data_IF_244468693625
#
_entry.id   IF_244468693625
#
_cell.length_a   1.000
_cell.length_b   1.000
_cell.length_c   1.000
_cell.angle_alpha   90.00
_cell.angle_beta   90.00
_cell.angle_gamma   90.00
#
_symmetry.space_group_name_H-M   'P 1'
#
loop_
_entity.id
_entity.type
_entity.pdbx_description
1 polymer ?
#
# COMPACT_ATOMS: atom_id res chain seq x y z
N UNK A 1 7.17 23.24 -16.64
CA UNK A 1 6.83 22.21 -17.21
C UNK A 1 6.54 20.90 -16.29
N UNK A 2 5.31 20.20 -16.70
CA UNK A 2 5.26 19.74 -15.29
C UNK A 2 5.49 18.19 -15.93
N UNK A 3 6.19 16.97 -15.67
CA UNK A 3 7.03 15.76 -16.17
C UNK A 3 5.65 14.53 -15.29
N UNK A 4 5.78 13.89 -16.52
CA UNK A 4 4.36 13.33 -16.43
C UNK A 4 3.65 12.78 -15.72
N UNK A 5 2.49 12.64 -15.82
CA UNK A 5 1.98 11.89 -14.64
C UNK A 5 1.48 10.71 -14.77
N UNK A 6 2.47 9.78 -14.07
CA UNK A 6 2.84 8.90 -14.39
C UNK A 6 0.97 8.01 -14.05
N UNK A 7 0.82 7.12 -15.33
CA UNK A 7 -0.79 6.70 -15.51
C UNK A 7 -0.41 5.50 -14.80
N UNK A 8 0.42 5.32 -13.87
CA UNK A 8 0.11 3.50 -13.48
C UNK A 8 -0.97 3.34 -12.67
N UNK A 9 -1.70 2.80 -13.02
CA UNK A 9 -2.96 2.10 -12.50
C UNK A 9 -2.57 1.05 -11.29
N UNK A 10 -1.16 0.02 -11.44
CA UNK A 10 -1.47 -0.63 -10.82
C UNK A 10 0.00 -0.83 -10.86
N UNK A 11 0.58 -1.33 -9.31
CA UNK A 11 1.69 -1.47 -8.55
C UNK A 11 1.91 -2.41 -7.85
N UNK A 12 2.93 -4.21 -7.66
CA UNK A 12 2.98 -4.80 -7.62
C UNK A 12 4.12 -5.16 -6.94
N UNK A 13 4.17 -5.02 -5.27
CA UNK A 13 5.58 -5.33 -4.48
C UNK A 13 5.43 -7.32 -4.17
N UNK A 14 6.10 -7.61 -5.20
CA UNK A 14 6.45 -9.33 -4.75
C UNK A 14 7.57 -9.60 -4.31
N UNK A 15 7.38 -10.51 -2.87
CA UNK A 15 8.87 -11.14 -2.53
C UNK A 15 10.25 -10.31 -2.28
N UNK A 16 9.87 -9.14 -1.99
CA UNK A 16 10.81 -7.88 -1.82
C UNK A 16 11.24 -8.23 -0.14
N UNK A 17 12.50 -9.22 -0.45
CA UNK A 17 13.19 -9.00 0.72
C UNK A 17 13.85 -8.17 1.61
N UNK A 18 14.27 -7.21 0.77
CA UNK A 18 15.45 -5.71 1.19
C UNK A 18 14.16 -4.44 1.32
N UNK A 19 13.17 -4.71 1.15
CA UNK A 19 12.03 -3.46 1.22
C UNK A 19 11.65 -3.27 2.32
N UNK A 20 12.30 -2.58 2.74
CA UNK A 20 11.75 -1.93 4.24
C UNK A 20 10.90 -1.31 4.78
N UNK A 21 10.76 0.18 3.14
CA UNK A 21 10.26 1.38 3.84
C UNK A 21 9.65 1.49 2.43
N UNK A 22 9.05 2.19 2.01
CA UNK A 22 8.54 3.20 0.45
C UNK A 22 9.22 4.72 0.48
N UNK A 23 9.51 5.56 -0.28
CA UNK A 23 9.54 7.11 -0.44
C UNK A 23 8.51 7.47 -0.59
N UNK A 24 8.00 8.15 0.45
CA UNK A 24 6.60 9.25 0.86
C UNK A 24 6.29 10.24 -0.87
N UNK A 25 7.45 10.95 -1.02
CA UNK A 25 7.08 11.48 -2.22
C UNK A 25 7.00 10.81 -3.42
N UNK A 26 7.27 10.10 -3.64
CA UNK A 26 7.87 8.77 -4.69
C UNK A 26 5.99 8.51 -4.81
N UNK A 27 5.34 8.17 -3.62
CA UNK A 27 3.95 7.59 -3.64
C UNK A 27 3.01 9.01 -3.82
N UNK A 28 2.99 10.24 -3.25
CA UNK A 28 2.07 11.28 -3.67
C UNK A 28 2.12 11.27 -5.07
N UNK A 29 3.43 11.12 -6.17
CA UNK A 29 3.12 11.56 -7.31
C UNK A 29 2.53 10.62 -7.93
N UNK A 30 2.13 9.09 -7.77
CA UNK A 30 1.33 8.10 -8.38
C UNK A 30 -0.03 8.33 -8.23
N UNK A 31 -0.39 9.81 -8.90
CA UNK A 31 -1.95 10.11 -8.85
C UNK A 31 -3.00 9.82 -9.48
N UNK A 32 -2.91 8.37 -10.49
CA UNK A 32 -3.66 7.63 -10.83
C UNK A 32 -3.17 6.33 -10.83
N UNK A 33 -3.01 6.28 -9.46
CA UNK A 33 -3.05 4.36 -8.74
C UNK A 33 -4.17 4.08 -7.98
N UNK A 34 -4.62 3.21 -8.71
CA UNK A 34 -6.05 2.65 -8.61
C UNK A 34 -5.73 1.43 -7.56
N UNK A 35 -4.78 0.74 -8.20
CA UNK A 35 -4.25 -0.64 -7.37
C UNK A 35 -2.89 -0.85 -6.74
N UNK A 36 -2.83 -1.28 -5.19
CA UNK A 36 -1.24 -1.65 -4.64
C UNK A 36 -1.44 -2.70 -4.52
N UNK A 37 -0.90 -3.66 -4.89
CA UNK A 37 -0.54 -5.32 -4.15
C UNK A 37 0.77 -5.53 -3.68
N UNK A 38 1.05 -6.10 -2.11
CA UNK A 38 1.88 -6.75 -1.97
C UNK A 38 1.78 -7.90 -0.81
N UNK A 39 3.06 -8.75 -1.82
CA UNK A 39 2.78 -10.16 -1.02
C UNK A 39 4.43 -10.33 -0.80
N UNK A 40 4.72 -11.14 0.29
CA UNK A 40 5.82 -12.02 0.83
C UNK A 40 6.88 -10.73 0.73
N UNK A 41 6.68 -9.42 1.44
CA UNK A 41 7.83 -8.42 1.70
C UNK A 41 8.03 -8.49 3.53
N UNK A 42 9.25 -9.59 3.86
CA UNK A 42 8.98 -9.75 5.40
C UNK A 42 9.75 -8.40 5.84
N UNK A 43 10.48 -7.85 4.89
CA UNK A 43 10.77 -6.96 6.34
C UNK A 43 10.12 -5.31 6.18
N UNK A 44 9.16 -5.21 5.00
CA UNK A 44 8.73 -4.02 5.19
C UNK A 44 7.59 -3.82 6.43
N UNK A 45 8.09 -2.65 6.66
CA UNK A 45 7.77 -2.12 8.23
C UNK A 45 6.55 -1.27 8.22
N UNK A 46 5.81 -0.40 7.48
CA UNK A 46 4.81 0.32 7.28
C UNK A 46 4.64 0.49 5.73
N UNK A 47 3.45 1.59 5.68
CA UNK A 47 3.02 1.90 4.45
C UNK A 47 2.89 3.22 4.67
N UNK A 48 3.36 4.27 3.31
CA UNK A 48 3.68 5.54 2.82
C UNK A 48 2.53 6.11 3.96
N UNK A 49 2.81 7.61 4.62
CA UNK A 49 1.57 8.36 5.75
C UNK A 49 0.56 8.22 4.98
N UNK A 50 0.92 8.74 3.29
CA UNK A 50 -0.36 9.34 2.38
C UNK A 50 -0.31 8.78 1.13
N UNK A 51 -1.63 7.93 1.20
CA UNK A 51 -1.64 7.15 -0.19
C UNK A 51 -2.23 8.00 -1.17
N UNK A 52 -2.44 7.58 -2.29
CA UNK A 52 -2.69 8.27 -3.85
C UNK A 52 -4.19 8.55 -3.40
N UNK A 53 -4.96 9.44 -3.93
CA UNK A 53 -6.25 9.97 -3.56
C UNK A 53 -6.88 8.40 -4.52
N UNK A 54 -6.57 8.16 -6.02
CA UNK A 54 -7.26 7.61 -6.56
C UNK A 54 -7.21 5.79 -6.59
N UNK A 55 -6.60 5.61 -5.12
CA UNK A 55 -6.33 3.97 -4.39
C UNK A 55 -7.51 3.33 -4.44
N UNK A 56 -8.46 2.55 -5.37
CA UNK A 56 -9.33 2.04 -4.55
C UNK A 56 -9.08 0.71 -4.49
N UNK A 57 -8.17 -0.02 -4.41
CA UNK A 57 -7.57 -1.57 -4.26
C UNK A 57 -6.01 -1.97 -3.06
N UNK A 58 -6.39 -2.15 -2.12
CA UNK A 58 -5.19 -2.47 -1.39
C UNK A 58 -5.28 -3.99 -1.16
N UNK A 59 -3.93 -4.92 -1.28
CA UNK A 59 -3.69 -5.97 -1.51
C UNK A 59 -2.34 -6.29 -0.54
N UNK A 60 -3.31 -6.64 0.73
CA UNK A 60 -1.63 -7.14 1.22
C UNK A 60 -1.72 -8.60 1.97
N UNK A 61 -0.99 -9.47 1.57
CA UNK A 61 -0.66 -10.74 2.09
C UNK A 61 1.10 -11.40 2.68
N UNK A 62 0.94 -12.46 3.36
CA UNK A 62 2.44 -12.53 3.51
C UNK A 62 3.21 -11.78 4.07
N UNK A 63 2.88 -10.19 4.87
CA UNK A 63 3.66 -9.39 4.87
C UNK A 63 3.86 -9.13 6.72
N UNK A 64 4.62 -10.03 7.58
CA UNK A 64 4.36 -10.55 9.06
C UNK A 64 4.36 -9.02 9.20
N UNK A 65 5.39 -8.27 9.06
CA UNK A 65 5.62 -6.91 10.38
C UNK A 65 4.84 -5.72 9.88
N UNK A 66 4.12 -5.68 7.98
CA UNK A 66 3.56 -4.77 7.74
C UNK A 66 1.52 -5.37 8.39
N UNK A 67 1.26 -6.61 8.24
CA UNK A 67 0.07 -7.08 8.93
C UNK A 67 -0.26 -6.44 9.88
N UNK A 68 0.46 -6.87 11.25
CA UNK A 68 -0.67 -5.88 12.73
C UNK A 68 -0.80 -4.94 12.37
N UNK A 69 0.15 -3.31 11.44
CA UNK A 69 -0.48 -2.46 11.47
C UNK A 69 -1.32 -1.91 10.58
N UNK A 70 -1.86 -3.11 9.25
CA UNK A 70 -3.02 -2.46 8.58
C UNK A 70 -4.42 -3.21 9.45
N UNK A 71 -4.56 -3.70 10.29
CA UNK A 71 -5.52 -4.42 10.86
C UNK A 71 -6.81 -3.79 11.16
N UNK A 72 -7.81 -4.23 10.82
CA UNK A 72 -9.08 -2.73 10.81
C UNK A 72 -9.56 -2.57 12.36
N UNK A 73 -9.36 -0.87 12.24
CA UNK A 73 -9.74 -0.43 14.04
C UNK A 73 -8.18 -0.52 14.71
N UNK A 74 -7.68 -1.32 14.90
CA UNK A 74 -6.36 -2.09 15.62
C UNK A 74 -5.46 -1.52 15.13
N UNK A 75 -5.12 -1.70 14.27
CA UNK A 75 -3.67 -1.21 13.08
C UNK A 75 -3.46 0.43 13.50
N UNK A 76 -2.20 0.51 13.80
CA UNK A 76 -1.88 1.72 13.38
C UNK A 76 -1.55 2.70 12.63
N UNK A 77 -1.34 2.01 11.55
CA UNK A 77 -1.69 2.56 10.24
C UNK A 77 -3.37 2.24 9.39
N UNK A 78 -4.17 1.62 10.52
CA UNK A 78 -5.11 1.40 10.21
C UNK A 78 -5.62 2.99 9.43
N UNK A 79 -5.43 4.27 9.89
CA UNK A 79 -6.11 5.62 9.46
C UNK A 79 -5.67 5.80 8.35
N UNK A 80 -4.65 5.18 8.01
CA UNK A 80 -4.03 5.72 6.20
C UNK A 80 -5.18 5.30 5.27
N UNK A 81 -5.68 3.64 5.77
CA UNK A 81 -5.96 3.06 4.87
C UNK A 81 -7.62 2.99 4.72
N UNK A 82 -8.05 3.44 5.84
CA UNK A 82 -9.39 3.09 6.44
C UNK A 82 -10.52 3.31 4.92
N UNK A 83 -9.94 4.75 4.23
CA UNK A 83 -10.65 5.58 3.17
C UNK A 83 -10.79 4.26 2.13
N UNK A 84 -9.98 3.24 1.75
CA UNK A 84 -9.75 2.78 0.66
C UNK A 84 -10.89 1.76 0.64
N UNK A 85 -12.00 1.81 -0.08
CA UNK A 85 -12.92 0.74 -0.71
C UNK A 85 -13.04 -0.64 -0.49
N UNK A 86 -11.36 -1.62 -0.94
CA UNK A 86 -11.58 -2.57 -0.97
C UNK A 86 -9.99 -2.73 -0.57
N UNK A 87 -9.97 -3.38 0.71
CA UNK A 87 -8.91 -3.76 1.27
C UNK A 87 -9.22 -5.47 1.71
N UNK A 88 -7.72 -6.62 1.02
CA UNK A 88 -8.17 -7.49 1.21
C UNK A 88 -6.59 -7.67 2.38
N UNK A 89 -6.86 -8.60 3.36
CA UNK A 89 -5.95 -8.75 4.13
C UNK A 89 -5.50 -10.39 4.45
N UNK A 90 -4.12 -11.02 3.39
CA UNK A 90 -4.36 -12.21 3.87
C UNK A 90 -5.42 -13.23 3.17
N UNK A 91 -5.86 -12.89 1.69
CA UNK A 91 -7.44 -13.78 1.39
C UNK A 91 -8.33 -12.84 1.75
N UNK A 92 -8.50 -12.20 2.94
CA UNK A 92 -9.75 -11.55 3.47
C UNK A 92 -10.05 -10.59 3.36
N UNK A 93 -11.08 -10.12 2.92
CA UNK A 93 -11.82 -8.74 2.62
C UNK A 93 -11.79 -8.05 4.19
N UNK A 94 -11.53 -6.87 4.79
CA UNK A 94 -11.55 -6.17 6.15
C UNK A 94 -12.12 -4.91 5.40
#
# INVERSE_FOLDING_TARGET
>A
MQAPLISLKKITFGRCKKLMYFDEVAFQHLTSLEMLDIYSCDVLQCLPKELPTSLTDLHISCCPLLRPRVQRETGEDWPIIARIPNIILDRKKI
#
